data_IF_776550684181
#
_entry.id   IF_776550684181
#
_cell.length_a   1.000
_cell.length_b   1.000
_cell.length_c   1.000
_cell.angle_alpha   90.00
_cell.angle_beta   90.00
_cell.angle_gamma   90.00
#
_symmetry.space_group_name_H-M   'P 1'
#
loop_
_entity.id
_entity.type
_entity.pdbx_description
1 polymer ?
#
# COMPACT_ATOMS: atom_id res chain seq x y z
N UNK A 1 -13.76 -3.88 -19.15
CA UNK A 1 -14.24 -2.52 -18.27
C UNK A 1 -13.05 -1.72 -18.69
N UNK A 2 -11.65 -2.12 -18.38
CA UNK A 2 -10.25 -1.56 -18.55
C UNK A 2 -9.84 -1.04 -19.71
N UNK A 3 -10.13 -1.49 -20.75
CA UNK A 3 -10.05 -1.91 -22.22
C UNK A 3 -10.18 -0.15 -22.91
N UNK A 4 -10.86 0.38 -22.47
CA UNK A 4 -11.73 1.83 -23.29
C UNK A 4 -11.66 2.79 -21.90
N UNK A 5 -10.34 2.80 -21.26
CA UNK A 5 -10.22 3.57 -20.10
C UNK A 5 -9.17 4.64 -21.03
N UNK A 6 -9.28 5.85 -20.48
CA UNK A 6 -8.17 6.97 -20.89
C UNK A 6 -7.17 6.85 -19.88
N UNK A 7 -6.12 6.43 -20.36
CA UNK A 7 -4.97 6.13 -19.68
C UNK A 7 -3.93 7.77 -20.11
N UNK A 8 -4.20 8.53 -20.84
CA UNK A 8 -3.68 9.69 -20.86
C UNK A 8 -3.96 10.21 -19.94
N UNK A 9 -5.37 10.21 -19.74
CA UNK A 9 -6.26 11.42 -18.55
C UNK A 9 -5.57 10.46 -16.69
N UNK A 10 -5.45 9.24 -17.00
CA UNK A 10 -5.04 8.52 -15.67
C UNK A 10 -3.70 9.16 -15.63
N UNK A 11 -3.12 8.68 -16.46
CA UNK A 11 -1.35 9.15 -16.42
C UNK A 11 -1.42 11.02 -15.71
N UNK A 12 -1.95 11.99 -16.77
CA UNK A 12 -1.65 13.18 -16.02
C UNK A 12 -2.38 13.65 -14.83
N UNK A 13 -3.19 12.63 -14.19
CA UNK A 13 -3.44 12.41 -12.75
C UNK A 13 -2.76 12.24 -12.00
N UNK A 14 -1.90 10.77 -11.85
CA UNK A 14 -1.40 10.17 -11.29
C UNK A 14 0.34 10.83 -11.25
N UNK A 15 0.56 11.22 -12.39
CA UNK A 15 1.69 12.00 -12.54
C UNK A 15 1.35 13.67 -11.52
N UNK A 16 0.30 14.25 -11.63
CA UNK A 16 0.48 15.34 -10.96
C UNK A 16 0.57 15.14 -8.79
N UNK A 17 0.05 13.58 -8.64
CA UNK A 17 -0.36 13.19 -7.36
C UNK A 17 1.39 12.69 -7.00
N UNK A 18 1.79 12.62 -8.34
CA UNK A 18 3.55 12.06 -7.80
C UNK A 18 3.98 13.34 -7.15
N UNK A 19 3.68 14.18 -8.17
CA UNK A 19 4.30 15.70 -8.23
C UNK A 19 4.32 15.98 -6.52
N UNK A 20 3.11 15.81 -5.89
CA UNK A 20 2.39 16.59 -4.91
C UNK A 20 3.43 15.59 -3.60
N UNK A 21 3.55 14.40 -4.18
CA UNK A 21 4.25 13.20 -2.61
C UNK A 21 5.68 13.28 -3.23
N UNK A 22 6.28 13.88 -4.16
CA UNK A 22 7.82 14.20 -3.86
C UNK A 22 8.26 15.60 -3.41
N UNK A 23 7.17 16.61 -2.47
CA UNK A 23 7.73 17.76 -1.98
C UNK A 23 7.60 17.52 -1.10
N UNK A 24 6.58 15.99 -0.01
CA UNK A 24 6.45 16.30 0.82
C UNK A 24 6.86 15.00 1.74
N UNK A 25 6.96 14.96 2.79
CA UNK A 25 7.45 13.72 3.46
C UNK A 25 6.96 13.09 4.56
N UNK A 26 6.14 13.78 5.53
CA UNK A 26 4.90 12.56 6.51
C UNK A 26 3.74 12.68 5.67
N UNK A 27 3.94 11.15 6.13
CA UNK A 27 2.51 10.73 5.61
C UNK A 27 1.45 10.12 6.95
N UNK A 28 0.17 10.64 6.97
CA UNK A 28 -0.27 10.32 7.81
C UNK A 28 -2.08 9.64 7.49
N UNK A 29 -2.03 8.55 7.69
CA UNK A 29 -3.31 7.51 7.27
C UNK A 29 -3.97 7.65 8.31
N UNK A 30 -5.52 8.04 8.31
CA UNK A 30 -6.46 7.64 9.07
C UNK A 30 -7.55 6.60 8.29
N UNK A 31 -8.61 5.95 9.09
CA UNK A 31 -10.33 5.07 8.71
C UNK A 31 -11.24 4.89 9.95
N UNK A 32 -11.83 5.09 9.26
CA UNK A 32 -13.43 4.93 10.06
C UNK A 32 -13.20 3.42 10.72
N UNK A 33 -12.68 3.09 10.58
CA UNK A 33 -12.48 1.14 10.97
C UNK A 33 -11.37 1.06 11.98
N UNK A 34 -10.58 2.40 12.45
CA UNK A 34 -9.53 2.30 13.42
C UNK A 34 -8.11 2.59 12.80
N UNK A 35 -7.33 2.42 11.46
CA UNK A 35 -6.70 3.00 11.60
C UNK A 35 -5.76 4.12 11.87
N UNK A 36 -4.87 4.54 12.39
CA UNK A 36 -4.33 5.73 12.94
C UNK A 36 -2.95 5.82 12.57
N UNK A 37 -1.81 6.12 11.51
CA UNK A 37 -0.56 5.75 11.15
C UNK A 37 0.31 7.25 10.78
N UNK A 38 1.17 6.78 11.37
CA UNK A 38 2.45 7.93 10.67
C UNK A 38 3.45 7.98 10.05
N UNK A 39 3.69 8.04 9.14
CA UNK A 39 5.74 7.55 8.48
C UNK A 39 5.77 8.50 7.38
N UNK A 40 7.29 8.71 7.45
CA UNK A 40 8.22 9.51 6.28
C UNK A 40 8.27 8.73 5.16
N UNK A 41 8.42 9.57 4.51
CA UNK A 41 8.78 8.77 2.90
C UNK A 41 10.50 8.81 2.67
N UNK A 42 10.87 9.43 3.70
CA UNK A 42 12.33 9.46 3.73
C UNK A 42 12.96 10.58 2.07
N UNK A 43 12.36 10.62 1.41
CA UNK A 43 13.33 11.02 0.34
C UNK A 43 13.18 10.24 -1.26
N UNK A 44 12.53 9.13 -0.45
CA UNK A 44 12.40 8.16 -1.60
C UNK A 44 11.74 8.43 -2.47
N UNK A 45 12.02 7.26 -4.07
CA UNK A 45 10.77 7.18 -4.65
C UNK A 45 9.70 7.46 -4.92
N UNK A 46 9.06 7.57 -5.31
CA UNK A 46 7.53 8.22 -5.30
C UNK A 46 6.82 6.94 -6.83
N UNK A 47 6.06 6.06 -6.96
CA UNK A 47 6.07 5.17 -7.80
C UNK A 47 4.59 5.47 -8.49
N UNK A 48 4.68 5.76 -9.51
CA UNK A 48 3.27 5.61 -10.52
C UNK A 48 2.91 4.58 -11.48
N UNK A 49 2.27 3.92 -10.87
CA UNK A 49 1.09 3.06 -12.32
C UNK A 49 0.45 3.27 -12.78
N UNK A 50 0.69 4.00 -13.95
CA UNK A 50 -0.37 5.14 -14.33
C UNK A 50 -0.77 4.03 -15.92
N UNK A 51 -0.55 2.86 -16.58
CA UNK A 51 -0.79 2.22 -17.03
C UNK A 51 -0.03 2.10 -18.42
N UNK A 52 1.13 3.01 -18.87
CA UNK A 52 1.11 3.68 -20.30
C UNK A 52 2.68 2.77 -19.83
N UNK A 53 2.87 2.15 -21.32
CA UNK A 53 3.98 1.18 -22.00
C UNK A 53 4.28 1.61 -23.34
N UNK A 54 5.02 2.31 -23.69
CA UNK A 54 5.32 3.08 -24.37
C UNK A 54 6.85 3.54 -25.49
N UNK A 55 7.73 2.94 -24.73
CA UNK A 55 8.95 2.60 -24.69
C UNK A 55 9.44 1.14 -24.35
N UNK A 56 10.74 0.82 -25.34
CA UNK A 56 11.45 -0.52 -24.42
C UNK A 56 11.94 -1.02 -23.67
N UNK A 57 11.70 -2.19 -23.12
CA UNK A 57 12.01 -2.47 -21.59
C UNK A 57 11.11 -1.95 -20.72
N UNK A 58 10.04 -1.18 -20.51
CA UNK A 58 8.86 -0.73 -19.85
C UNK A 58 8.45 -1.91 -19.42
N UNK A 59 7.57 -1.67 -18.61
CA UNK A 59 6.63 -2.66 -18.05
C UNK A 59 5.07 -2.27 -17.03
N UNK A 60 4.30 -2.64 -17.47
CA UNK A 60 3.23 -1.67 -16.69
C UNK A 60 2.11 -3.12 -16.54
N UNK A 61 1.36 -2.37 -15.47
CA UNK A 61 -0.03 -3.63 -14.85
C UNK A 61 -1.21 -3.03 -15.28
N UNK A 62 -2.06 -3.72 -15.13
CA UNK A 62 -3.47 -3.95 -15.83
C UNK A 62 -4.39 -4.26 -15.04
N UNK A 63 -5.31 -3.73 -14.38
CA UNK A 63 -5.74 -2.51 -14.76
C UNK A 63 -4.40 -1.54 -13.49
N UNK A 64 -4.23 -0.23 -14.29
CA UNK A 64 -3.42 0.68 -13.69
C UNK A 64 -4.25 1.73 -12.70
N UNK A 65 -3.43 2.52 -11.96
CA UNK A 65 -4.07 3.98 -11.51
C UNK A 65 -4.17 4.13 -9.94
N UNK A 66 -2.63 4.03 -9.19
CA UNK A 66 -1.77 3.57 -8.19
C UNK A 66 -0.92 4.57 -8.22
N UNK A 67 -0.58 5.63 -6.83
CA UNK A 67 0.53 6.18 -6.63
C UNK A 67 0.96 5.02 -5.09
N UNK A 68 2.32 4.96 -5.11
CA UNK A 68 2.47 4.20 -4.20
C UNK A 68 4.18 4.66 -3.44
N UNK A 69 4.14 5.04 -2.06
CA UNK A 69 5.78 4.90 -2.18
C UNK A 69 6.08 3.79 -0.95
N UNK A 70 7.29 3.80 -0.73
CA UNK A 70 8.92 2.82 0.24
C UNK A 70 8.72 3.83 1.61
N UNK A 71 8.05 3.73 2.90
CA UNK A 71 7.61 4.14 4.11
C UNK A 71 9.99 3.98 4.34
N UNK A 72 10.14 5.32 4.74
CA UNK A 72 11.51 5.18 5.71
C UNK A 72 11.22 4.15 6.87
N UNK A 73 12.56 3.08 6.69
CA UNK A 73 12.63 1.81 7.79
C UNK A 73 12.91 2.93 8.91
N UNK A 74 12.23 2.24 9.94
CA UNK A 74 12.02 2.80 11.41
C UNK A 74 11.58 4.04 12.16
N UNK A 75 10.08 4.35 10.68
CA UNK A 75 10.06 5.92 11.13
C UNK A 75 8.54 5.37 11.11
N UNK A 76 7.63 4.55 10.68
CA UNK A 76 6.44 4.04 11.13
C UNK A 76 5.95 3.57 12.59
N UNK A 77 4.89 4.54 13.05
CA UNK A 77 4.40 3.91 14.14
C UNK A 77 2.79 4.09 14.59
N UNK A 78 2.15 3.32 14.77
CA UNK A 78 0.38 3.69 15.28
C UNK A 78 -0.28 2.03 14.94
N UNK A 79 -1.12 2.23 14.15
CA UNK A 79 -2.45 0.92 13.76
C UNK A 79 -2.55 0.65 12.60
N UNK A 80 -2.92 -0.38 11.89
CA UNK A 80 -2.89 -0.27 10.62
C UNK A 80 -4.44 -1.16 10.89
N UNK A 81 -5.72 -1.37 10.19
CA UNK A 81 -6.60 -1.95 10.29
C UNK A 81 -6.89 -1.96 9.00
N UNK A 82 -6.78 -3.48 8.70
CA UNK A 82 -7.46 -4.00 6.93
C UNK A 82 -8.60 -4.50 7.35
N UNK A 83 -9.57 -3.63 6.68
CA UNK A 83 -11.01 -4.03 6.30
C UNK A 83 -11.92 -4.43 4.98
N UNK A 84 -10.61 -4.32 3.98
CA UNK A 84 -10.89 -4.94 2.56
C UNK A 84 -10.85 -6.23 2.16
N UNK A 85 -9.56 -6.29 1.55
CA UNK A 85 -9.44 -7.57 1.07
C UNK A 85 -7.74 -7.85 1.42
N UNK A 86 -7.41 -8.83 1.46
CA UNK A 86 -5.73 -9.31 1.98
C UNK A 86 -5.34 -10.21 0.87
N UNK A 87 -4.14 -9.51 -0.30
CA UNK A 87 -4.25 -10.96 -1.09
C UNK A 87 -5.15 -11.49 -2.21
N UNK A 88 -6.11 -10.27 -2.08
CA UNK A 88 -7.25 -10.56 -2.99
C UNK A 88 -8.38 -11.45 -2.48
N UNK A 89 -8.62 -11.80 -1.01
CA UNK A 89 -9.10 -12.70 0.10
C UNK A 89 -10.23 -11.46 0.53
N UNK A 90 -11.27 -10.67 0.25
CA UNK A 90 -12.06 -10.49 1.13
C UNK A 90 -12.07 -10.82 2.54
N UNK A 91 -12.25 -9.84 2.93
CA UNK A 91 -12.30 -9.74 4.49
C UNK A 91 -13.23 -9.76 5.33
N UNK A 92 -13.68 -10.80 6.10
CA UNK A 92 -15.42 -11.23 6.69
C UNK A 92 -15.05 -10.18 7.99
N UNK A 93 -13.72 -10.12 8.89
CA UNK A 93 -13.51 -9.25 9.62
C UNK A 93 -12.21 -8.67 9.65
N UNK A 94 -11.99 -7.05 10.28
CA UNK A 94 -11.01 -6.33 10.39
C UNK A 94 -9.75 -7.23 10.49
N UNK A 95 -8.58 -6.62 9.81
CA UNK A 95 -7.26 -7.14 10.71
C UNK A 95 -6.84 -5.89 11.29
N UNK A 96 -5.97 -6.35 12.61
CA UNK A 96 -5.44 -4.81 13.29
C UNK A 96 -4.10 -5.52 13.17
N UNK A 97 -3.27 -4.57 13.25
CA UNK A 97 -2.10 -4.53 12.83
C UNK A 97 -1.17 -3.42 13.41
N UNK A 98 -0.47 -4.02 14.47
CA UNK A 98 0.05 -2.64 15.89
C UNK A 98 1.64 -2.28 15.31
N UNK A 99 1.90 -1.53 14.86
CA UNK A 99 3.07 -1.08 14.41
C UNK A 99 4.16 -0.25 14.88
N UNK A 100 5.56 -1.19 15.05
CA UNK A 100 6.45 -0.23 15.98
C UNK A 100 7.60 0.10 15.16
N UNK A 101 8.18 0.88 14.86
CA UNK A 101 9.60 1.37 14.42
C UNK A 101 9.23 0.65 12.30
N UNK A 102 8.32 0.51 12.10
CA UNK A 102 8.14 0.00 10.96
C UNK A 102 8.01 -1.96 10.88
N UNK A 103 7.79 -2.25 11.96
CA UNK A 103 7.62 -3.46 11.71
C UNK A 103 5.89 -3.82 12.02
N UNK A 104 5.47 -4.88 12.20
CA UNK A 104 4.52 -5.80 12.87
C UNK A 104 4.69 -5.66 13.90
N UNK A 105 4.11 -5.86 14.94
CA UNK A 105 4.24 -6.21 16.38
C UNK A 105 3.40 -7.41 16.83
N UNK A 106 2.31 -6.63 16.02
CA UNK A 106 1.31 -7.96 16.66
C UNK A 106 -0.12 -7.71 15.98
N UNK A 107 -0.48 -8.90 15.27
CA UNK A 107 -1.87 -8.94 14.47
C UNK A 107 -3.10 -9.64 15.44
N UNK A 108 -3.99 -9.06 14.70
CA UNK A 108 -5.17 -9.76 15.47
C UNK A 108 -6.53 -9.21 14.40
N UNK A 109 -7.32 -10.31 14.52
CA UNK A 109 -8.78 -10.00 13.76
C UNK A 109 -8.97 -11.82 13.16
N UNK A 110 -9.66 -12.41 13.83
CA UNK A 110 -10.20 -13.41 13.20
C UNK A 110 -9.50 -14.88 12.85
N UNK A 111 -9.92 -15.57 12.19
CA UNK A 111 -8.92 -17.12 11.49
C UNK A 111 -7.76 -16.36 10.51
N UNK A 112 -8.03 -15.54 9.76
CA UNK A 112 -7.23 -14.96 8.73
C UNK A 112 -6.32 -14.15 9.03
N UNK A 113 -6.42 -13.75 10.61
CA UNK A 113 -4.49 -13.58 11.21
C UNK A 113 -3.78 -14.51 11.02
N UNK A 114 -4.24 -15.21 11.81
CA UNK A 114 -3.53 -16.81 12.11
C UNK A 114 -2.79 -17.18 11.28
N UNK A 115 -3.35 -17.24 9.89
CA UNK A 115 -3.30 -17.48 8.30
C UNK A 115 -2.27 -17.08 7.91
N UNK A 116 -2.11 -15.53 8.12
CA UNK A 116 -0.95 -15.06 7.84
C UNK A 116 -0.06 -14.89 8.49
N UNK A 117 0.33 -15.16 10.15
CA UNK A 117 1.32 -15.71 10.49
C UNK A 117 2.15 -17.07 10.16
N UNK A 118 1.16 -17.78 10.11
CA UNK A 118 1.42 -19.18 9.31
C UNK A 118 2.48 -18.48 8.40
N UNK A 119 1.64 -18.31 7.72
CA UNK A 119 2.93 -17.74 5.73
C UNK A 119 3.83 -17.26 5.57
N UNK A 120 3.61 -15.88 6.83
CA UNK A 120 5.03 -15.29 7.11
C UNK A 120 6.22 -16.30 8.13
N UNK A 121 5.95 -16.94 9.13
CA UNK A 121 6.96 -17.99 9.62
C UNK A 121 7.02 -19.16 9.10
N UNK A 122 6.51 -19.62 8.13
CA UNK A 122 6.60 -20.68 6.97
C UNK A 122 7.91 -19.61 6.05
N UNK A 123 7.71 -18.43 5.66
CA UNK A 123 8.69 -18.05 4.68
C UNK A 123 9.79 -17.87 6.00
N UNK A 124 9.94 -17.81 6.86
CA UNK A 124 11.04 -17.49 7.74
C UNK A 124 12.10 -18.66 7.67
N UNK A 125 11.77 -19.62 6.91
CA UNK A 125 12.40 -20.83 7.16
C UNK A 125 13.67 -21.04 5.91
N UNK A 126 13.66 -20.27 4.90
CA UNK A 126 14.43 -19.85 3.83
C UNK A 126 15.08 -18.48 4.06
N UNK A 127 15.02 -17.86 5.30
CA UNK A 127 16.03 -16.58 5.22
C UNK A 127 16.87 -16.84 6.08
N UNK A 128 18.02 -16.04 6.12
CA UNK A 128 19.09 -15.79 7.00
C UNK A 128 18.85 -15.39 8.43
N UNK A 129 18.79 -16.04 9.81
CA UNK A 129 18.86 -16.09 10.42
C UNK A 129 18.77 -14.36 11.10
N UNK A 130 20.00 -13.75 10.57
CA UNK A 130 20.25 -12.43 11.08
C UNK A 130 19.20 -10.98 10.32
N UNK A 131 18.08 -11.87 9.10
CA UNK A 131 17.00 -11.21 8.51
C UNK A 131 16.02 -11.68 8.97
N UNK A 132 15.34 -12.38 9.95
CA UNK A 132 14.44 -13.26 9.66
C UNK A 132 13.21 -12.72 10.71
N UNK A 133 13.84 -11.14 11.09
CA UNK A 133 12.64 -10.15 12.33
C UNK A 133 12.69 -9.28 11.34
N UNK A 134 13.10 -9.00 9.97
CA UNK A 134 13.00 -7.95 8.69
C UNK A 134 11.49 -8.46 8.16
N UNK A 135 10.95 -9.93 8.49
CA UNK A 135 9.99 -10.09 7.42
C UNK A 135 8.54 -9.74 7.95
N UNK A 136 8.37 -8.79 8.97
CA UNK A 136 7.11 -7.90 9.41
C UNK A 136 7.24 -6.43 8.83
N UNK A 137 8.22 -6.26 8.11
CA UNK A 137 8.61 -5.03 8.07
C UNK A 137 7.05 -4.22 6.98
N UNK A 138 6.65 -2.97 7.39
CA UNK A 138 5.70 -2.19 6.80
C UNK A 138 6.91 -1.82 5.54
N UNK A 139 6.14 -2.64 4.13
CA UNK A 139 7.32 -2.63 3.08
C UNK A 139 6.84 -1.23 1.79
N UNK A 140 5.19 -1.06 2.01
CA UNK A 140 4.88 -0.30 1.23
C UNK A 140 3.84 0.37 1.13
N UNK A 141 3.55 1.61 1.10
CA UNK A 141 1.79 2.02 1.14
C UNK A 141 1.24 2.56 0.17
N UNK A 142 0.41 2.51 -0.62
CA UNK A 142 -0.04 3.41 -1.71
C UNK A 142 -1.78 3.65 -1.36
N UNK A 143 -1.98 3.90 -2.86
CA UNK A 143 -3.35 4.28 -2.83
C UNK A 143 -4.04 4.06 -4.69
N UNK A 144 -5.11 4.02 -4.14
CA UNK A 144 -5.93 3.93 -5.78
C UNK A 144 -6.82 5.00 -6.13
N UNK A 145 -6.33 5.50 -7.76
CA UNK A 145 -6.97 6.12 -8.58
C UNK A 145 -7.56 5.89 -9.75
N UNK A 146 -7.93 4.40 -9.79
CA UNK A 146 -8.64 4.02 -11.07
C UNK A 146 -9.85 5.00 -11.19
N UNK A 147 -10.37 5.41 -11.78
CA UNK A 147 -12.21 5.99 -11.95
C UNK A 147 -12.62 4.56 -12.36
N UNK A 148 -12.64 3.72 -13.08
CA UNK A 148 -13.29 2.54 -13.46
C UNK A 148 -13.02 1.46 -12.29
N UNK A 149 -12.01 1.31 -11.35
CA UNK A 149 -12.15 0.18 -10.28
C UNK A 149 -12.96 1.24 -8.94
N UNK A 150 -14.00 1.39 -8.49
CA UNK A 150 -15.19 1.53 -7.27
C UNK A 150 -15.55 0.74 -6.08
N UNK A 151 -14.96 -0.60 -6.34
CA UNK A 151 -15.47 -1.29 -5.30
C UNK A 151 -14.28 -2.30 -4.65
N UNK A 152 -14.07 -2.90 -3.80
CA UNK A 152 -12.99 -3.97 -3.32
C UNK A 152 -14.04 -5.13 -3.62
N UNK A 153 -13.44 -5.81 -4.68
CA UNK A 153 -14.14 -7.53 -5.08
C UNK A 153 -13.58 -8.52 -4.97
N UNK A 154 -12.24 -8.66 -3.93
CA UNK A 154 -11.29 -9.47 -3.72
C UNK A 154 -10.69 -9.67 -5.17
N UNK A 155 -9.95 -9.07 -5.73
CA UNK A 155 -8.85 -9.55 -6.58
C UNK A 155 -7.78 -8.36 -6.17
N UNK A 156 -6.13 -9.56 -6.37
CA UNK A 156 -5.30 -8.92 -5.75
C UNK A 156 -4.12 -7.80 -6.51
N UNK A 157 -5.65 -7.51 -8.17
CA UNK A 157 -4.41 -6.42 -8.84
C UNK A 157 -5.54 -5.09 -8.05
N UNK A 158 -6.93 -5.36 -8.99
CA UNK A 158 -7.77 -4.42 -8.88
C UNK A 158 -8.35 -3.89 -7.57
N UNK A 159 -8.11 -4.51 -6.25
CA UNK A 159 -7.91 -3.76 -5.15
C UNK A 159 -7.04 -2.62 -5.26
N UNK A 160 -5.92 -2.97 -5.76
CA UNK A 160 -4.89 -1.72 -5.29
C UNK A 160 -5.22 -0.72 -6.02
N UNK A 161 -6.07 -0.66 -7.07
CA UNK A 161 -6.17 0.34 -7.69
C UNK A 161 -7.81 1.29 -7.49
N UNK A 162 -8.36 0.96 -6.88
CA UNK A 162 -9.83 0.91 -6.22
C UNK A 162 -9.35 2.74 -5.96
N UNK A 163 -9.97 3.92 -6.63
CA UNK A 163 -10.45 5.32 -6.36
C UNK A 163 -10.78 5.47 -5.28
N UNK A 164 -9.95 6.07 -4.36
CA UNK A 164 -10.35 6.08 -3.25
C UNK A 164 -10.06 5.37 -1.96
N UNK A 165 -9.39 4.05 -2.55
CA UNK A 165 -8.90 3.25 -1.28
C UNK A 165 -7.31 3.40 -1.17
N UNK A 166 -6.98 2.69 -0.02
CA UNK A 166 -5.22 2.67 0.40
C UNK A 166 -5.19 1.21 0.55
N UNK A 167 -3.60 1.12 0.60
CA UNK A 167 -3.57 -0.63 0.96
C UNK A 167 -1.75 -0.36 1.43
N UNK A 168 -1.64 -1.69 2.50
CA UNK A 168 -0.23 -1.25 2.85
C UNK A 168 0.37 -2.58 2.27
N UNK A 169 1.80 -2.84 2.29
CA UNK A 169 2.07 -3.93 1.72
C UNK A 169 3.28 -4.28 2.93
N UNK A 170 3.66 -5.84 3.39
CA UNK A 170 4.34 -6.48 4.43
C UNK A 170 5.27 -7.02 3.63
N UNK A 171 6.68 -7.27 4.41
CA UNK A 171 7.87 -8.25 3.63
C UNK A 171 9.15 -7.43 2.84
N UNK A 172 8.68 -8.24 1.81
CA UNK A 172 10.64 -7.57 1.31
C UNK A 172 10.45 -5.91 0.52
N UNK A 173 11.21 -5.22 0.56
CA UNK A 173 10.79 -4.37 0.22
C UNK A 173 12.41 -3.54 -0.84
N UNK A 174 13.12 -4.59 -1.24
CA UNK A 174 14.72 -4.79 -1.49
C UNK A 174 14.22 -4.14 -3.08
N UNK A 175 13.36 -4.43 -3.92
CA UNK A 175 13.00 -3.83 -5.30
C UNK A 175 12.80 -2.00 -5.64
N UNK A 176 12.85 -1.35 -4.03
CA UNK A 176 12.86 -0.42 -4.38
C UNK A 176 13.78 0.02 -3.37
N UNK A 177 15.43 -0.64 -2.67
CA UNK A 177 16.01 0.03 -2.11
C UNK A 177 16.13 -0.15 -0.22
N UNK A 178 15.06 -1.23 0.10
CA UNK A 178 14.77 -1.37 0.84
C UNK A 178 15.89 -2.49 1.85
N UNK A 179 16.43 -2.30 2.93
CA UNK A 179 17.14 -3.35 3.55
C UNK A 179 16.13 -5.16 3.77
N UNK A 180 14.69 -4.69 3.72
CA UNK A 180 13.93 -5.91 4.00
C UNK A 180 14.20 -7.10 2.66
N UNK A 181 15.35 -8.10 2.73
CA UNK A 181 15.30 -8.71 1.89
C UNK A 181 14.92 -10.13 2.34
N UNK A 182 13.61 -10.52 2.46
CA UNK A 182 12.41 -11.62 2.82
C UNK A 182 12.25 -12.59 1.93
N UNK A 183 11.58 -12.60 0.42
CA UNK A 183 10.75 -13.07 -0.01
C UNK A 183 9.73 -13.13 -0.21
N UNK A 184 8.78 -12.68 0.37
CA UNK A 184 7.61 -12.65 1.06
C UNK A 184 7.36 -11.21 0.54
N UNK A 185 6.04 -10.64 0.18
CA UNK A 185 5.47 -9.59 -0.12
C UNK A 185 3.73 -9.95 0.00
N UNK A 186 3.03 -9.73 0.55
CA UNK A 186 1.85 -9.08 0.75
C UNK A 186 1.17 -8.04 1.08
N UNK A 187 -0.06 -7.67 0.39
CA UNK A 187 -1.01 -6.37 0.59
C UNK A 187 -2.27 -6.51 1.55
N UNK A 188 -2.41 -5.78 1.99
CA UNK A 188 -4.09 -5.66 2.56
C UNK A 188 -4.38 -4.22 2.08
N UNK A 189 -6.10 -4.10 1.82
CA UNK A 189 -6.56 -3.01 1.32
C UNK A 189 -7.05 -2.18 2.63
N UNK A 190 -7.29 -0.48 2.70
CA UNK A 190 -8.14 -0.42 3.37
C UNK A 190 -9.48 0.58 2.34
N UNK A 191 -10.36 0.08 3.40
CA UNK A 191 -11.81 1.24 2.72
C UNK A 191 -11.55 2.59 3.03
N UNK A 192 -12.46 3.26 2.57
CA UNK A 192 -12.39 4.69 3.01
C UNK A 192 -10.97 5.61 3.99
N UNK A 193 -10.09 5.42 3.81
CA UNK A 193 -8.96 6.16 4.08
C UNK A 193 -9.09 7.34 4.16
N UNK A 194 -8.45 8.48 5.02
CA UNK A 194 -8.07 9.36 4.80
C UNK A 194 -6.90 9.87 5.00
N UNK A 195 -5.78 9.85 3.90
CA UNK A 195 -4.36 10.26 3.66
C UNK A 195 -4.23 11.84 3.89
N UNK A 196 -3.23 12.33 4.60
CA UNK A 196 -2.72 13.56 4.53
C UNK A 196 -0.93 13.40 4.54
N UNK A 197 -0.96 14.27 3.44
CA UNK A 197 0.75 14.24 3.56
C UNK A 197 1.18 16.42 3.79
N UNK A 198 1.77 15.84 4.88
CA UNK A 198 1.80 17.51 5.97
C UNK A 198 0.76 17.37 6.71
N UNK A 199 0.27 18.42 6.22
CA UNK A 199 -1.11 19.33 6.44
C UNK A 199 -2.00 19.72 5.41
N UNK A 200 -2.35 18.62 4.34
CA UNK A 200 -3.03 18.79 2.90
C UNK A 200 -3.26 17.30 3.08
N UNK A 201 -5.11 17.44 3.18
CA UNK A 201 -5.47 16.08 2.80
C UNK A 201 -5.55 15.82 1.01
N UNK A 202 -4.61 14.79 0.56
CA UNK A 202 -4.75 14.32 -0.15
C UNK A 202 -5.83 13.38 -0.94
N UNK A 203 -6.30 12.44 0.06
CA UNK A 203 -7.46 11.93 -0.24
C UNK A 203 -8.51 11.44 1.34
N UNK A 204 -9.71 11.51 0.69
CA UNK A 204 -10.67 11.69 1.85
C UNK A 204 -11.99 11.18 1.34
N UNK A 205 -12.53 10.70 1.96
CA UNK A 205 -14.37 10.40 1.44
C UNK A 205 -14.47 9.79 0.13
N UNK A 206 -13.47 9.05 -0.06
CA UNK A 206 -13.36 8.31 -1.62
C UNK A 206 -12.53 9.12 -2.79
N UNK A 207 -12.54 10.72 -2.38
CA UNK A 207 -12.14 11.51 -3.20
C UNK A 207 -10.42 11.84 -3.00
N UNK A 208 -10.25 11.99 -4.22
CA UNK A 208 -8.18 12.46 -4.27
C UNK A 208 -8.36 13.70 -4.55
N UNK A 209 -7.19 14.35 -3.83
CA UNK A 209 -7.20 16.27 -3.95
C UNK A 209 -6.01 16.54 -4.82
N UNK A 210 -5.63 16.66 -5.23
CA UNK A 210 -4.26 17.36 -6.35
C UNK A 210 -4.47 18.63 -5.92
N UNK A 211 -3.64 19.40 -5.20
CA UNK A 211 -3.37 20.75 -5.19
C UNK A 211 -1.73 21.22 -5.00
#
# INVERSE_FOLDING_TARGET
MYKRQDYNALQREISGMGSVFRRKRRVRVSSPSGTEIEFLTGGRWVLEDNGICNRPGQIANLPAGKVFVFPKEGSMNGTIVIDGSWEGILLEEPLSLNIEKGMVVNISGGQIANEIEESFEMAKAGIRSSKRDLIWTVAEFGFGMNPKATEIVGNRVEDLVIRGGAYFGFGDNTHLGGSARVGIHQRGTIRAPEVLLEESTILSEGKVSIR
#
